data_IF_911508895204
#
_entry.id   IF_911508895204
#
_cell.length_a   1.000
_cell.length_b   1.000
_cell.length_c   1.000
_cell.angle_alpha   90.00
_cell.angle_beta   90.00
_cell.angle_gamma   90.00
#
_symmetry.space_group_name_H-M   'P 1'
#
loop_
_entity.id
_entity.type
_entity.pdbx_description
1 polymer ?
#
# COMPACT_ATOMS: atom_id res chain seq x y z
N UNK A 1 7.22 -6.98 38.08
CA UNK A 1 8.35 -7.90 36.97
C UNK A 1 7.57 -7.18 35.57
N UNK A 2 8.54 -6.44 35.28
CA UNK A 2 8.21 -6.11 33.72
C UNK A 2 8.64 -7.12 33.01
N UNK A 3 7.75 -7.24 31.91
CA UNK A 3 8.21 -8.03 30.66
C UNK A 3 9.45 -7.65 30.05
N UNK A 4 10.17 -8.18 29.74
CA UNK A 4 11.47 -7.66 28.95
C UNK A 4 10.94 -8.12 27.87
N UNK A 5 10.84 -6.91 26.86
CA UNK A 5 10.68 -7.08 25.46
C UNK A 5 11.13 -7.36 24.69
N UNK A 6 10.97 -8.27 24.46
CA UNK A 6 12.07 -9.28 23.34
C UNK A 6 11.39 -9.11 21.82
N UNK A 7 10.89 -8.12 21.62
CA UNK A 7 10.58 -7.03 20.44
C UNK A 7 11.75 -6.17 19.78
N UNK A 8 12.92 -6.22 20.20
CA UNK A 8 13.93 -4.57 20.09
C UNK A 8 14.99 -5.20 18.95
N UNK A 9 14.74 -6.76 18.50
CA UNK A 9 15.57 -7.74 17.49
C UNK A 9 14.95 -7.93 16.03
N UNK A 10 13.86 -6.99 15.91
CA UNK A 10 12.89 -7.49 14.73
C UNK A 10 13.07 -6.06 14.13
N UNK A 11 13.56 -5.91 12.94
CA UNK A 11 14.38 -4.48 12.19
C UNK A 11 12.93 -4.94 11.17
N UNK A 12 11.98 -4.29 10.46
CA UNK A 12 11.48 -3.89 9.47
C UNK A 12 12.39 -3.21 8.23
N UNK A 13 12.28 -3.60 6.57
CA UNK A 13 12.57 -3.39 5.64
C UNK A 13 11.85 -1.76 5.34
N UNK A 14 12.53 -0.90 5.31
CA UNK A 14 12.14 0.64 5.05
C UNK A 14 11.35 0.54 3.55
N UNK A 15 11.94 0.14 2.75
CA UNK A 15 11.37 -0.23 1.57
C UNK A 15 10.04 -1.09 1.36
N UNK A 16 10.20 -1.91 1.57
CA UNK A 16 9.47 -3.87 1.10
C UNK A 16 8.84 -4.11 2.58
N UNK A 17 9.21 -2.93 3.76
CA UNK A 17 8.09 -4.15 4.73
C UNK A 17 8.09 -4.85 5.54
N UNK A 18 8.84 -5.86 4.82
CA UNK A 18 9.17 -7.37 5.53
C UNK A 18 10.20 -6.93 6.56
N UNK A 19 10.25 -7.88 7.87
CA UNK A 19 11.19 -8.20 8.81
C UNK A 19 12.32 -8.70 7.97
N UNK A 20 13.50 -7.92 8.63
CA UNK A 20 15.15 -7.76 8.40
C UNK A 20 15.78 -9.30 9.32
N UNK A 21 15.59 -10.48 8.39
CA UNK A 21 16.44 -11.53 9.10
C UNK A 21 17.70 -11.19 9.11
N UNK A 22 18.35 -11.89 10.42
CA UNK A 22 19.47 -11.12 10.71
C UNK A 22 20.61 -12.45 9.63
N UNK A 23 21.65 -11.52 9.42
CA UNK A 23 23.06 -12.52 8.57
C UNK A 23 24.33 -12.07 9.16
N UNK A 24 25.20 -13.10 9.02
CA UNK A 24 26.68 -13.03 9.96
C UNK A 24 27.07 -11.74 9.04
N UNK A 25 27.30 -11.28 8.03
CA UNK A 25 27.57 -10.06 7.75
C UNK A 25 27.32 -8.95 7.96
N UNK A 26 25.92 -8.57 9.05
CA UNK A 26 25.70 -7.37 9.64
C UNK A 26 26.01 -7.66 10.83
N UNK A 27 27.13 -8.16 11.82
CA UNK A 27 27.04 -8.79 13.15
C UNK A 27 27.73 -7.45 13.38
N UNK A 28 28.61 -6.48 12.51
CA UNK A 28 29.20 -5.51 12.94
C UNK A 28 28.55 -4.11 12.69
N UNK A 29 27.83 -4.44 12.57
CA UNK A 29 26.46 -2.88 12.00
C UNK A 29 24.75 -3.42 12.05
N UNK A 30 24.60 -4.24 12.90
CA UNK A 30 23.18 -4.37 12.60
C UNK A 30 22.12 -3.28 12.92
N UNK A 31 23.04 -2.31 14.13
CA UNK A 31 22.51 -0.94 14.41
C UNK A 31 21.65 -0.12 12.92
N UNK A 32 22.78 0.16 12.02
CA UNK A 32 22.23 0.74 10.96
C UNK A 32 21.87 0.17 9.75
N UNK A 33 20.89 -1.27 9.53
CA UNK A 33 20.35 -1.81 8.84
C UNK A 33 19.18 -1.34 8.66
N UNK A 34 18.74 -0.90 7.66
CA UNK A 34 17.10 -0.67 7.25
C UNK A 34 16.82 -1.11 6.43
N UNK A 35 17.74 -2.24 5.21
CA UNK A 35 17.22 -2.48 3.95
C UNK A 35 17.18 -4.30 4.26
N UNK A 36 16.67 -4.94 3.64
CA UNK A 36 17.01 -6.36 3.83
C UNK A 36 17.91 -7.12 2.44
N UNK A 37 17.96 -5.96 1.76
CA UNK A 37 18.56 -6.58 0.68
C UNK A 37 19.77 -5.16 -0.64
N UNK A 38 20.15 -5.45 -1.27
CA UNK A 38 20.43 -4.11 -2.26
C UNK A 38 19.67 -3.63 -3.37
N UNK A 39 18.90 -4.31 -3.87
CA UNK A 39 17.82 -4.03 -4.34
C UNK A 39 16.55 -2.96 -3.73
N UNK A 40 16.51 -3.68 -2.50
CA UNK A 40 15.76 -2.53 -1.48
C UNK A 40 16.15 -1.38 -1.30
N UNK A 41 17.57 -1.34 -1.18
CA UNK A 41 18.24 -0.15 -0.76
C UNK A 41 18.50 1.27 -1.77
N UNK A 42 18.29 0.12 -3.26
CA UNK A 42 18.22 1.12 -4.60
C UNK A 42 17.32 1.47 -5.07
N UNK A 43 16.11 0.90 -4.48
CA UNK A 43 14.63 1.24 -5.02
C UNK A 43 13.63 1.85 -3.37
N UNK A 44 14.40 2.71 -2.74
CA UNK A 44 13.66 3.11 -1.60
C UNK A 44 12.50 4.02 -2.15
N UNK A 45 11.37 4.05 -0.99
CA UNK A 45 10.52 4.65 -0.83
C UNK A 45 10.80 6.24 -0.93
N UNK A 46 9.97 7.01 -1.91
CA UNK A 46 10.67 8.32 -2.06
C UNK A 46 9.56 9.24 -1.63
N UNK A 47 9.82 10.11 -0.78
CA UNK A 47 9.43 11.06 0.14
C UNK A 47 8.95 12.57 -0.15
N UNK A 48 8.57 12.28 -2.13
CA UNK A 48 7.40 13.32 -2.78
C UNK A 48 6.58 12.84 -2.33
N UNK A 49 5.53 13.88 -2.39
CA UNK A 49 4.19 13.97 -2.42
C UNK A 49 3.52 13.61 -3.22
N UNK A 50 2.79 12.39 -3.38
CA UNK A 50 2.10 11.45 -4.07
C UNK A 50 3.42 11.13 -5.06
N UNK A 51 4.17 10.22 -4.74
CA UNK A 51 4.97 9.07 -5.04
C UNK A 51 3.97 7.80 -5.17
N UNK A 52 4.48 6.81 -6.34
CA UNK A 52 3.87 5.52 -6.46
C UNK A 52 3.41 4.80 -5.05
N UNK A 53 4.87 4.45 -3.95
CA UNK A 53 4.64 4.24 -2.90
C UNK A 53 3.61 4.86 -1.88
N UNK A 54 3.93 5.89 -2.02
CA UNK A 54 2.98 6.77 -0.79
C UNK A 54 1.11 6.57 -1.30
N UNK A 55 1.04 6.87 -2.78
CA UNK A 55 -0.63 6.67 -3.31
C UNK A 55 -0.73 5.57 -3.32
N UNK A 56 -0.11 4.46 -3.12
CA UNK A 56 -0.63 3.11 -2.38
C UNK A 56 -1.12 3.31 -0.80
N UNK A 57 0.21 3.78 0.20
CA UNK A 57 -0.62 3.65 1.25
C UNK A 57 -1.99 4.59 1.83
N UNK A 58 -1.53 6.02 1.22
CA UNK A 58 -2.64 7.08 1.30
C UNK A 58 -4.11 5.32 0.43
N UNK A 59 -4.35 5.06 -0.38
CA UNK A 59 -5.11 4.80 -1.32
C UNK A 59 -5.88 3.93 -0.06
N UNK A 60 -5.07 2.35 0.33
CA UNK A 60 -5.45 1.56 0.87
C UNK A 60 -6.22 2.04 2.28
N UNK A 61 -5.56 3.24 2.93
CA UNK A 61 -6.43 3.72 4.06
C UNK A 61 -7.43 4.53 3.54
N UNK A 62 -7.26 5.10 2.71
CA UNK A 62 -8.93 5.59 2.39
C UNK A 62 -9.50 4.81 1.92
N UNK A 63 -9.82 3.33 0.87
CA UNK A 63 -10.23 2.40 0.41
C UNK A 63 -10.75 1.70 2.12
N UNK A 64 -10.05 1.64 3.20
CA UNK A 64 -10.61 1.07 3.93
C UNK A 64 -11.19 1.98 4.97
N UNK A 65 -11.23 2.63 5.29
CA UNK A 65 -11.91 4.09 5.65
C UNK A 65 -13.72 3.96 5.13
N UNK A 66 -13.94 4.16 3.78
CA UNK A 66 -14.80 4.31 3.31
C UNK A 66 -15.79 3.26 3.36
N UNK A 67 -15.28 2.26 3.31
CA UNK A 67 -15.07 0.43 3.21
C UNK A 67 -15.79 0.47 4.43
N UNK A 68 -15.12 0.89 5.80
CA UNK A 68 -15.46 0.57 7.06
C UNK A 68 -16.87 1.49 7.27
N UNK A 69 -16.69 2.61 6.99
CA UNK A 69 -18.63 3.61 7.49
C UNK A 69 -19.93 3.07 6.85
N UNK A 70 -19.47 2.09 5.83
CA UNK A 70 -20.37 0.67 5.46
C UNK A 70 -20.53 -0.48 5.91
N UNK A 71 -19.56 -0.90 5.37
CA UNK A 71 -19.43 -2.74 6.05
C UNK A 71 -18.86 -2.82 7.42
N UNK A 72 -18.61 -1.87 8.12
CA UNK A 72 -18.38 -1.81 9.27
C UNK A 72 -16.94 -2.30 9.81
N UNK A 73 -16.54 -3.07 11.20
CA UNK A 73 -15.26 -3.27 11.70
C UNK A 73 -14.79 -5.08 10.48
N UNK A 74 -15.82 -5.52 9.39
CA UNK A 74 -15.45 -6.34 8.71
C UNK A 74 -15.09 -6.00 7.11
N UNK A 75 -14.87 -4.65 7.11
CA UNK A 75 -14.76 -4.18 5.74
C UNK A 75 -13.20 -4.91 5.63
N UNK A 76 -12.69 -4.98 4.50
CA UNK A 76 -11.85 -6.11 3.66
C UNK A 76 -11.19 -5.20 2.47
N UNK A 77 -10.14 -4.82 2.32
CA UNK A 77 -9.70 -4.29 1.06
C UNK A 77 -8.47 -5.31 0.00
N UNK A 78 -8.33 -5.84 -1.28
CA UNK A 78 -7.24 -6.39 -1.56
C UNK A 78 -6.32 -5.51 -2.03
N UNK A 79 -5.03 -6.06 -2.57
CA UNK A 79 -3.82 -5.47 -2.95
C UNK A 79 -4.32 -5.19 -4.29
N UNK A 80 -5.06 -6.03 -5.10
CA UNK A 80 -5.38 -6.08 -6.29
C UNK A 80 -6.45 -4.87 -6.69
N UNK A 81 -7.06 -4.59 -5.84
CA UNK A 81 -7.92 -3.58 -5.85
C UNK A 81 -7.45 -2.51 -5.29
N UNK A 82 -6.56 -2.35 -4.22
CA UNK A 82 -5.77 -0.53 -4.55
C UNK A 82 -4.77 -0.19 -5.37
N UNK A 83 -4.71 -1.64 -6.16
CA UNK A 83 -3.16 -0.96 -7.29
C UNK A 83 -4.13 -0.64 -8.22
N UNK A 84 -5.44 -1.11 -8.85
CA UNK A 84 -6.44 -0.68 -9.78
C UNK A 84 -6.70 0.81 -9.81
N UNK A 85 -7.42 0.80 -8.69
CA UNK A 85 -7.92 2.15 -7.89
C UNK A 85 -6.49 3.43 -7.82
N UNK A 86 -5.68 3.03 -7.66
CA UNK A 86 -4.05 4.22 -7.68
C UNK A 86 -4.19 4.43 -8.86
N UNK A 87 -4.08 3.16 -9.73
CA UNK A 87 -3.55 3.46 -11.36
C UNK A 87 -4.54 4.53 -12.00
N UNK A 88 -5.52 4.01 -11.57
CA UNK A 88 -6.95 4.60 -12.83
C UNK A 88 -7.02 6.40 -12.14
N UNK A 89 -6.97 6.35 -10.98
CA UNK A 89 -6.66 7.82 -10.65
C UNK A 89 -5.52 8.60 -11.20
N UNK A 90 -4.45 7.53 -11.03
CA UNK A 90 -3.24 8.63 -11.74
C UNK A 90 -3.70 8.94 -13.40
N UNK A 91 -3.96 7.92 -13.76
CA UNK A 91 -3.78 8.18 -15.38
C UNK A 91 -5.09 9.21 -15.67
N UNK A 92 -6.38 9.34 -14.75
CA UNK A 92 -6.95 10.24 -14.68
C UNK A 92 -6.44 11.85 -14.54
N UNK A 93 -5.72 11.61 -13.30
CA UNK A 93 -4.78 13.42 -13.00
C UNK A 93 -3.93 13.20 -14.61
N UNK A 94 -3.09 12.41 -14.85
CA UNK A 94 -2.18 13.30 -16.39
C UNK A 94 -2.97 13.34 -17.64
N UNK A 95 -4.41 12.93 -17.60
CA UNK A 95 -5.34 13.28 -18.48
C UNK A 95 -6.11 14.08 -18.60
N UNK A 96 -6.27 14.88 -17.08
CA UNK A 96 -7.01 16.04 -16.86
C UNK A 96 -5.49 17.51 -17.32
N UNK A 97 -4.23 17.09 -16.45
CA UNK A 97 -3.03 18.42 -16.90
C UNK A 97 -2.97 18.23 -18.40
N UNK A 98 -3.11 17.42 -19.31
CA UNK A 98 -3.07 17.24 -20.55
C UNK A 98 -4.08 18.06 -21.59
N UNK A 99 -5.33 18.17 -20.69
CA UNK A 99 -6.52 18.94 -21.29
C UNK A 99 -6.59 20.71 -20.75
N UNK A 100 -5.56 20.70 -19.70
CA UNK A 100 -5.65 22.48 -19.39
C UNK A 100 -4.06 23.19 -20.06
N UNK A 101 -3.72 22.51 -20.95
CA UNK A 101 -3.15 23.27 -21.88
C UNK A 101 -3.80 24.25 -23.17
N UNK A 102 -4.78 24.77 -23.06
CA UNK A 102 -5.35 25.21 -23.97
C UNK A 102 -6.07 26.96 -23.66
N UNK A 103 -5.94 27.53 -24.40
CA UNK A 103 -5.87 29.24 -23.99
C UNK A 103 -7.54 29.29 -23.06
N UNK A 104 -7.42 30.33 -22.01
CA UNK A 104 -8.27 30.84 -21.09
C UNK A 104 -9.59 31.17 -22.04
N UNK A 105 -10.80 30.25 -22.48
CA UNK A 105 -11.94 30.63 -23.26
C UNK A 105 -13.41 30.23 -22.70
N UNK A 106 -14.22 30.81 -21.76
CA UNK A 106 -15.24 31.53 -21.37
C UNK A 106 -16.23 29.94 -21.63
N UNK A 107 -16.86 29.25 -20.89
CA UNK A 107 -18.87 29.25 -20.77
C UNK A 107 -19.00 28.44 -19.66
N UNK A 108 -19.87 28.61 -19.43
CA UNK A 108 -20.70 28.29 -18.05
C UNK A 108 -21.58 27.01 -18.44
N UNK A 109 -21.71 25.67 -17.57
CA UNK A 109 -22.62 24.75 -17.29
C UNK A 109 -22.48 23.30 -17.65
N UNK A 110 -22.07 22.58 -16.81
CA UNK A 110 -22.86 21.31 -16.99
C UNK A 110 -22.55 20.34 -15.41
N UNK A 111 -23.58 20.06 -14.87
CA UNK A 111 -23.96 19.46 -13.97
C UNK A 111 -23.26 17.72 -13.06
N UNK A 112 -23.04 17.65 -12.56
CA UNK A 112 -23.07 16.38 -11.86
C UNK A 112 -22.49 14.99 -12.22
N UNK A 113 -21.12 15.11 -12.32
CA UNK A 113 -20.51 13.51 -12.79
C UNK A 113 -20.05 13.13 -11.49
N UNK A 114 -20.69 12.53 -10.49
CA UNK A 114 -20.07 11.37 -9.53
C UNK A 114 -20.20 9.65 -10.25
N UNK A 115 -18.70 9.18 -10.20
CA UNK A 115 -18.43 8.16 -10.69
C UNK A 115 -19.54 7.27 -10.00
N UNK A 116 -20.26 6.15 -10.64
CA UNK A 116 -20.76 4.95 -9.84
C UNK A 116 -19.62 3.89 -9.64
N UNK A 117 -19.66 3.69 -8.09
CA UNK A 117 -18.98 2.32 -7.95
C UNK A 117 -19.44 1.60 -8.76
N UNK A 118 -18.48 0.86 -9.58
CA UNK A 118 -18.76 -0.44 -10.57
C UNK A 118 -18.23 -1.28 -9.89
N UNK A 119 -19.32 -2.70 -9.59
CA UNK A 119 -18.75 -3.82 -8.69
C UNK A 119 -17.47 -4.79 -9.53
N UNK A 120 -16.48 -4.62 -9.36
CA UNK A 120 -15.45 -5.27 -10.00
C UNK A 120 -15.12 -6.93 -8.99
N UNK A 121 -15.61 -7.57 -10.43
CA UNK A 121 -15.49 -9.25 -10.46
C UNK A 121 -14.18 -9.37 -10.20
N UNK A 122 -13.82 -10.15 -9.25
CA UNK A 122 -12.13 -10.70 -9.34
C UNK A 122 -11.96 -11.33 -10.07
N UNK A 123 -11.09 -10.71 -11.18
CA UNK A 123 -10.49 -11.65 -12.19
C UNK A 123 -8.83 -11.64 -11.81
N UNK A 124 -7.98 -12.94 -10.72
CA UNK A 124 -6.84 -13.09 -10.74
C UNK A 124 -5.78 -12.44 -12.15
N UNK A 125 -5.15 -11.63 -12.29
CA UNK A 125 -4.43 -11.24 -13.29
C UNK A 125 -3.04 -11.75 -12.95
N UNK A 126 -2.21 -12.02 -13.70
CA UNK A 126 -0.77 -12.55 -12.67
C UNK A 126 -0.14 -11.10 -12.21
N UNK A 127 0.44 -11.19 -11.19
CA UNK A 127 1.45 -9.86 -10.21
C UNK A 127 2.04 -9.27 -11.10
N UNK A 128 1.52 -7.88 -11.59
CA UNK A 128 2.60 -6.58 -12.39
C UNK A 128 3.43 -6.41 -11.33
N UNK A 129 4.64 -5.45 -11.64
CA UNK A 129 5.42 -5.22 -10.81
C UNK A 129 4.98 -4.02 -10.14
N UNK A 130 3.30 -3.43 -10.47
CA UNK A 130 3.38 -2.64 -9.87
C UNK A 130 2.69 -3.00 -8.37
N UNK A 131 2.24 -4.36 -8.57
CA UNK A 131 1.12 -5.19 -7.32
C UNK A 131 2.18 -5.38 -6.71
N UNK A 132 3.66 -5.70 -6.29
CA UNK A 132 4.85 -5.84 -5.53
C UNK A 132 4.51 -4.63 -5.11
N UNK A 133 4.93 -3.56 -5.52
CA UNK A 133 4.98 -2.12 -4.90
C UNK A 133 3.35 -2.09 -3.79
N UNK A 134 2.27 -2.23 -4.08
CA UNK A 134 1.36 -2.45 -3.47
C UNK A 134 1.48 -3.06 -2.36
N UNK A 135 1.77 -4.22 -2.49
CA UNK A 135 1.81 -5.21 -1.16
C UNK A 135 3.12 -4.79 -0.89
N UNK A 136 4.56 -4.31 -1.16
CA UNK A 136 5.03 -3.32 -0.06
C UNK A 136 4.54 -2.22 0.66
N UNK A 137 3.74 -0.89 -0.06
CA UNK A 137 2.94 -0.63 0.65
C UNK A 137 2.21 -1.03 2.01
N UNK A 138 1.80 -2.04 1.96
CA UNK A 138 0.39 -2.99 2.55
C UNK A 138 1.44 -3.55 3.68
N UNK A 139 2.40 -4.06 3.51
CA UNK A 139 3.70 -4.33 4.54
C UNK A 139 4.25 -3.08 5.45
N UNK A 140 3.91 -2.22 4.86
CA UNK A 140 5.01 -1.02 5.39
C UNK A 140 3.77 -0.65 6.64
N UNK A 141 2.73 -0.69 5.90
CA UNK A 141 1.39 0.51 7.02
C UNK A 141 1.10 -0.90 7.72
N UNK A 142 0.92 -2.06 8.30
CA UNK A 142 1.09 -3.51 8.75
C UNK A 142 2.20 -3.48 9.83
N UNK A 143 3.57 -2.99 9.70
CA UNK A 143 4.42 -2.65 10.44
C UNK A 143 4.54 -1.58 11.15
N UNK A 144 3.81 -0.20 10.81
CA UNK A 144 3.46 0.74 11.86
C UNK A 144 2.11 0.65 12.64
N UNK A 145 1.37 -0.93 12.42
CA UNK A 145 0.21 -1.11 13.33
C UNK A 145 -1.05 -0.27 12.57
N UNK A 146 -0.78 0.53 11.49
CA UNK A 146 -1.57 1.40 10.80
C UNK A 146 -2.97 -0.03 10.41
N UNK A 147 -2.49 -1.56 9.49
CA UNK A 147 -3.53 -2.09 9.23
C UNK A 147 -3.24 -3.66 10.00
N UNK A 148 -3.98 -4.76 9.83
CA UNK A 148 -3.71 -5.67 9.60
C UNK A 148 -3.76 -6.72 8.13
N UNK A 149 -2.85 -7.49 8.21
CA UNK A 149 -3.17 -8.56 6.59
C UNK A 149 -3.65 -9.93 7.09
N UNK A 150 -4.32 -10.14 6.37
CA UNK A 150 -5.43 -11.70 6.81
C UNK A 150 -5.23 -12.06 5.12
N UNK A 151 -5.59 -13.57 5.85
CA UNK A 151 -5.71 -14.73 4.02
C UNK A 151 -6.58 -15.63 4.97
N UNK A 152 -7.56 -15.91 3.99
CA UNK A 152 -8.86 -16.89 4.88
C UNK A 152 -9.58 -16.18 5.82
N UNK A 153 -9.81 -15.31 5.94
CA UNK A 153 -10.48 -15.02 7.54
C UNK A 153 -9.12 -14.32 8.54
N UNK A 154 -7.91 -15.14 8.37
CA UNK A 154 -7.03 -14.98 9.50
C UNK A 154 -5.72 -13.76 9.71
N UNK A 155 -5.61 -13.56 10.36
CA UNK A 155 -4.51 -12.28 10.47
C UNK A 155 -2.94 -13.41 10.72
N UNK A 156 -2.51 -12.74 9.25
CA UNK A 156 -1.02 -13.58 8.87
C UNK A 156 0.29 -12.84 9.40
N UNK A 157 1.75 -13.02 9.23
CA UNK A 157 2.29 -12.58 9.43
C UNK A 157 3.07 -11.77 8.16
N UNK A 158 3.00 -10.54 8.07
CA UNK A 158 3.14 -9.78 6.99
C UNK A 158 4.05 -10.12 5.86
N UNK A 159 5.26 -10.49 6.31
CA UNK A 159 6.59 -11.18 5.72
C UNK A 159 6.57 -12.37 4.84
N UNK A 160 4.82 -13.14 5.20
CA UNK A 160 5.09 -14.39 4.56
C UNK A 160 4.02 -14.40 4.11
N UNK A 161 3.23 -13.73 3.95
CA UNK A 161 1.77 -13.34 3.13
C UNK A 161 2.24 -13.61 1.80
N UNK A 162 1.26 -14.72 1.24
CA UNK A 162 1.51 -14.71 -0.76
C UNK A 162 0.08 -15.11 -1.07
N UNK A 163 0.00 -14.82 -2.14
CA UNK A 163 -0.83 -14.28 -3.72
C UNK A 163 -1.95 -13.20 -2.82
N UNK A 164 -3.08 -13.58 -2.78
CA UNK A 164 -4.37 -12.39 -2.59
C UNK A 164 -4.12 -11.89 -0.86
N UNK A 165 -4.32 -11.08 -0.22
CA UNK A 165 -3.58 -10.52 0.83
C UNK A 165 -4.90 -9.67 0.93
N UNK A 166 -5.65 -9.56 1.73
CA UNK A 166 -6.64 -8.94 2.92
C UNK A 166 -5.85 -8.02 3.61
N UNK A 167 -6.49 -7.11 3.45
CA UNK A 167 -6.14 -5.61 4.37
C UNK A 167 -7.29 -5.07 5.11
N UNK A 168 -7.10 -5.10 6.29
CA UNK A 168 -8.35 -4.53 7.16
C UNK A 168 -7.59 -3.65 8.32
N UNK A 169 -9.00 -2.67 9.11
CA UNK A 169 -8.39 -1.92 9.91
C UNK A 169 -7.85 -3.03 11.37
N UNK A 170 -7.01 -3.09 12.43
CA UNK A 170 -7.03 -3.76 13.53
C UNK A 170 -8.48 -3.75 14.37
#
# INVERSE_FOLDING_TARGET
MSPLTVDALIKMCATCGRQISWRKKWEKNWASVTYCSDSCRKHKVRPKPHSLDLSFESKILSLLSERRAVQGPAAVVTCEEAEEETLQERKWRVAEDHNHTGPAGDSRNSLDHVPGHVQAQAHAQPPSKTRERCRQAARRLAARGDIVITQNGKVVEPSFAKGVMELKFP
#
